data_IF_787899156542
#
_entry.id   IF_787899156542
#
_cell.length_a   1.000
_cell.length_b   1.000
_cell.length_c   1.000
_cell.angle_alpha   90.00
_cell.angle_beta   90.00
_cell.angle_gamma   90.00
#
_symmetry.space_group_name_H-M   'P 1'
#
loop_
_entity.id
_entity.type
_entity.pdbx_description
1 polymer ?
#
# COMPACT_ATOMS: atom_id res chain seq x y z
N UNK A 1 -8.66 19.99 -17.81
CA UNK A 1 -6.87 20.47 -18.76
C UNK A 1 -6.01 19.90 -17.69
N UNK A 2 -5.17 18.58 -18.55
CA UNK A 2 -4.20 18.67 -18.02
C UNK A 2 -3.04 19.76 -17.88
N UNK A 3 -2.25 19.03 -16.22
CA UNK A 3 -1.07 20.87 -16.19
C UNK A 3 0.13 19.56 -15.68
N UNK A 4 0.94 20.23 -16.03
CA UNK A 4 2.11 19.93 -15.96
C UNK A 4 2.63 20.40 -14.70
N UNK A 5 3.19 19.52 -13.73
CA UNK A 5 3.72 20.10 -12.01
C UNK A 5 4.98 19.27 -11.71
N UNK A 6 5.75 20.01 -11.15
CA UNK A 6 6.71 19.28 -10.91
C UNK A 6 6.65 18.29 -9.57
N UNK A 7 7.23 16.89 -9.95
CA UNK A 7 7.27 16.14 -8.32
C UNK A 7 8.57 16.78 -7.79
N UNK A 8 8.31 16.95 -6.76
CA UNK A 8 9.18 17.73 -5.81
C UNK A 8 10.39 16.08 -5.03
N UNK A 9 9.71 15.29 -4.94
CA UNK A 9 10.14 13.68 -4.70
C UNK A 9 11.19 13.08 -5.62
N UNK A 10 10.59 13.13 -6.99
CA UNK A 10 11.60 12.28 -8.00
C UNK A 10 12.45 13.49 -8.79
N UNK A 11 12.15 15.17 -8.52
CA UNK A 11 12.56 15.91 -9.29
C UNK A 11 12.19 15.36 -11.37
N UNK A 12 11.17 15.26 -11.20
CA UNK A 12 10.58 14.77 -12.53
C UNK A 12 9.03 15.50 -12.70
N UNK A 13 8.95 16.14 -14.15
CA UNK A 13 7.98 16.79 -14.43
C UNK A 13 6.73 15.71 -14.68
N UNK A 14 5.44 15.73 -14.75
CA UNK A 14 4.45 14.86 -13.92
C UNK A 14 3.13 15.83 -14.72
N UNK A 15 2.54 15.21 -15.54
CA UNK A 15 0.92 15.65 -15.75
C UNK A 15 0.24 15.39 -14.86
N UNK A 16 -0.57 16.52 -14.30
CA UNK A 16 -1.63 16.13 -13.39
C UNK A 16 -3.14 17.03 -14.00
N UNK A 17 -4.35 15.69 -13.76
CA UNK A 17 -5.44 16.44 -14.09
C UNK A 17 -6.11 16.19 -13.00
N UNK A 18 -6.67 17.77 -12.27
CA UNK A 18 -7.48 17.09 -10.56
C UNK A 18 -8.83 16.92 -11.22
N UNK A 19 -8.93 16.42 -10.12
CA UNK A 19 -10.87 15.73 -10.21
C UNK A 19 -11.25 15.58 -11.05
N UNK A 20 -10.42 13.87 -11.36
CA UNK A 20 -11.06 12.78 -11.92
C UNK A 20 -12.05 12.08 -11.38
N UNK A 21 -12.85 11.56 -12.16
CA UNK A 21 -13.70 10.81 -11.44
C UNK A 21 -13.50 9.35 -12.27
N UNK A 22 -13.21 7.93 -11.60
CA UNK A 22 -13.27 7.34 -12.06
C UNK A 22 -14.23 6.05 -11.49
N UNK A 23 -15.71 5.12 -12.51
CA UNK A 23 -16.24 4.51 -11.84
C UNK A 23 -15.66 3.13 -12.72
N UNK A 24 -15.72 1.88 -11.87
CA UNK A 24 -16.24 0.66 -12.48
C UNK A 24 -16.76 -0.38 -11.54
N UNK A 25 -17.51 -1.11 -12.85
CA UNK A 25 -18.27 -2.00 -12.21
C UNK A 25 -17.12 -3.33 -11.78
N UNK A 26 -17.73 -3.83 -10.54
CA UNK A 26 -16.89 -5.10 -9.59
C UNK A 26 -17.51 -5.84 -10.22
N UNK A 27 -18.42 -6.57 -10.80
CA UNK A 27 -18.98 -7.61 -11.76
C UNK A 27 -17.94 -7.93 -12.97
N UNK A 28 -17.56 -7.02 -13.55
CA UNK A 28 -16.46 -7.25 -14.48
C UNK A 28 -15.08 -7.37 -14.09
N UNK A 29 -14.50 -7.75 -12.97
CA UNK A 29 -13.91 -8.51 -12.06
C UNK A 29 -12.67 -6.92 -11.46
N UNK A 30 -11.46 -7.14 -10.93
CA UNK A 30 -11.23 -6.53 -10.14
C UNK A 30 -10.30 -5.38 -11.41
N UNK A 31 -10.55 -3.64 -11.05
CA UNK A 31 -9.94 -2.90 -12.42
C UNK A 31 -8.72 -3.24 -12.16
N UNK A 32 -7.75 -3.84 -12.93
CA UNK A 32 -6.81 -4.25 -13.15
C UNK A 32 -6.15 -3.61 -14.27
N UNK A 33 -5.38 -2.47 -14.83
CA UNK A 33 -5.25 -1.44 -15.99
C UNK A 33 -4.27 -2.30 -16.42
N UNK A 34 -4.55 -2.95 -17.96
CA UNK A 34 -3.33 -4.05 -18.91
C UNK A 34 -1.91 -3.23 -18.97
N UNK A 35 -1.70 -1.63 -18.16
CA UNK A 35 -0.57 -1.20 -19.05
C UNK A 35 0.61 -1.60 -18.16
N UNK A 36 0.07 -1.90 -16.89
CA UNK A 36 1.52 -2.24 -15.26
C UNK A 36 0.91 -3.97 -14.89
N UNK A 37 2.15 -4.76 -15.41
CA UNK A 37 2.18 -5.91 -14.12
C UNK A 37 1.98 -5.51 -12.87
N UNK A 38 0.90 -6.25 -12.08
CA UNK A 38 0.92 -6.04 -10.66
C UNK A 38 2.43 -6.89 -10.16
N UNK A 39 2.94 -6.60 -9.52
CA UNK A 39 4.17 -7.12 -8.59
C UNK A 39 3.78 -8.18 -7.60
N UNK A 40 3.91 -9.67 -7.38
CA UNK A 40 4.07 -9.54 -5.96
C UNK A 40 4.64 -8.99 -4.53
N UNK A 41 5.48 -8.12 -5.15
CA UNK A 41 5.64 -7.28 -3.76
C UNK A 41 4.34 -6.34 -3.18
N UNK A 42 3.36 -5.71 -4.16
CA UNK A 42 2.23 -5.40 -4.37
C UNK A 42 1.31 -6.21 -3.67
N UNK A 43 0.77 -7.34 -3.77
CA UNK A 43 0.05 -8.63 -3.11
C UNK A 43 0.64 -8.54 -1.89
N UNK A 44 2.05 -9.06 -1.80
CA UNK A 44 2.74 -9.43 -0.54
C UNK A 44 2.16 -8.33 0.95
N UNK A 45 2.24 -6.82 0.16
CA UNK A 45 2.25 -6.13 1.33
C UNK A 45 0.71 -5.84 1.45
N UNK A 46 -0.23 -6.57 0.67
CA UNK A 46 -1.54 -5.89 0.97
C UNK A 46 -1.54 -6.85 2.29
N UNK A 47 -1.32 -8.54 1.67
CA UNK A 47 -1.38 -9.43 2.99
C UNK A 47 -0.96 -9.28 4.13
N UNK A 48 0.15 -8.52 4.53
CA UNK A 48 0.82 -7.96 5.59
C UNK A 48 -0.34 -7.20 5.68
N UNK A 49 -0.66 -6.57 5.31
CA UNK A 49 -1.47 -4.89 6.76
C UNK A 49 -2.77 -5.85 6.64
N UNK A 50 -3.45 -6.61 6.18
CA UNK A 50 -4.54 -7.32 6.36
C UNK A 50 -4.37 -8.28 7.64
N UNK A 51 -3.13 -9.23 7.58
CA UNK A 51 -2.66 -9.77 8.63
C UNK A 51 -2.43 -9.00 9.98
N UNK A 52 -1.98 -7.93 10.17
CA UNK A 52 -1.84 -7.09 11.34
C UNK A 52 -0.58 -7.17 11.47
N UNK A 53 0.45 -8.19 10.84
CA UNK A 53 1.66 -8.33 11.23
C UNK A 53 2.52 -7.03 11.32
N UNK A 54 3.54 -7.08 11.93
CA UNK A 54 5.04 -5.96 12.39
C UNK A 54 6.25 -6.32 11.93
N UNK A 55 6.09 -8.08 11.59
CA UNK A 55 7.55 -8.12 11.25
C UNK A 55 7.51 -8.41 9.81
N UNK A 56 9.09 -8.16 9.09
CA UNK A 56 9.18 -7.74 8.00
C UNK A 56 9.65 -9.16 7.67
N UNK A 57 9.89 -10.57 7.92
CA UNK A 57 10.19 -11.78 7.56
C UNK A 57 9.70 -12.35 6.60
N UNK A 58 8.12 -12.17 6.48
CA UNK A 58 6.95 -12.61 5.53
C UNK A 58 7.67 -11.51 4.06
N UNK A 59 7.59 -10.17 4.28
CA UNK A 59 7.45 -9.35 3.38
C UNK A 59 8.54 -8.88 2.57
N UNK A 60 10.07 -9.87 3.43
CA UNK A 60 11.49 -9.35 3.04
C UNK A 60 11.52 -10.58 1.71
N UNK A 61 10.74 -11.30 1.57
CA UNK A 61 10.87 -12.50 0.60
C UNK A 61 10.28 -11.75 -0.97
N UNK A 62 9.74 -10.98 -0.75
CA UNK A 62 8.81 -10.02 -1.95
C UNK A 62 9.47 -8.45 -2.00
N UNK A 63 10.11 -8.14 -1.23
CA UNK A 63 10.74 -7.00 -1.50
C UNK A 63 11.44 -6.02 0.03
N UNK A 64 12.23 -5.22 -0.47
CA UNK A 64 12.90 -4.59 1.04
C UNK A 64 12.78 -3.21 0.91
N UNK A 65 10.83 -2.83 0.75
CA UNK A 65 11.17 -1.30 0.21
C UNK A 65 10.68 -0.88 2.05
N UNK A 66 10.16 -1.68 2.84
CA UNK A 66 10.12 -1.25 4.27
C UNK A 66 11.19 -1.28 4.87
N UNK A 67 12.67 -1.66 4.30
CA UNK A 67 13.64 -2.38 5.72
C UNK A 67 14.26 -0.92 6.24
N UNK A 68 14.24 0.39 5.31
CA UNK A 68 14.48 1.42 5.92
C UNK A 68 13.58 2.27 7.12
N UNK A 69 12.44 1.34 7.35
CA UNK A 69 11.78 1.58 9.07
C UNK A 69 11.88 0.43 9.72
N UNK A 70 12.71 -1.01 9.56
CA UNK A 70 12.98 -1.63 10.41
C UNK A 70 13.55 -1.17 11.96
N UNK A 71 12.87 -1.73 13.02
CA UNK A 71 13.47 -1.48 14.06
C UNK A 71 14.41 -3.06 14.70
N UNK A 72 15.26 -2.99 15.31
CA UNK A 72 16.40 -3.67 15.74
C UNK A 72 16.01 -5.28 15.81
N UNK A 73 14.54 -5.24 16.06
CA UNK A 73 13.99 -6.66 16.15
C UNK A 73 13.34 -7.48 14.77
N UNK A 74 13.40 -6.69 13.48
CA UNK A 74 13.39 -6.73 12.06
C UNK A 74 11.69 -6.18 12.43
N UNK A 75 11.58 -5.66 13.19
CA UNK A 75 9.87 -5.63 13.32
C UNK A 75 9.67 -3.65 12.71
N UNK A 76 7.94 -3.41 12.36
CA UNK A 76 7.89 -2.09 12.32
C UNK A 76 6.67 -1.79 12.90
N UNK A 77 6.75 -1.18 14.28
CA UNK A 77 5.52 -0.92 15.04
C UNK A 77 4.38 0.26 14.41
N UNK A 78 5.51 1.10 13.54
CA UNK A 78 4.57 1.84 12.38
C UNK A 78 3.64 1.45 11.65
N UNK A 79 3.32 0.04 11.15
CA UNK A 79 2.88 -0.58 10.15
C UNK A 79 1.69 -0.72 10.49
N UNK A 80 0.78 -0.07 8.95
CA UNK A 80 -0.33 0.00 8.86
C UNK A 80 -1.89 -0.96 9.55
N UNK A 81 -1.21 -2.09 9.01
CA UNK A 81 -1.53 -3.22 9.44
C UNK A 81 -1.92 -3.76 11.28
N UNK A 82 -0.61 -3.54 11.86
CA UNK A 82 -0.37 -3.71 13.03
C UNK A 82 -0.96 -2.82 13.86
N UNK A 83 -1.34 -1.35 13.44
CA UNK A 83 -1.71 -0.20 14.28
C UNK A 83 -3.10 -0.34 13.69
N UNK A 84 -3.46 -1.19 12.59
CA UNK A 84 -5.45 -0.75 12.39
C UNK A 84 -5.39 -1.98 13.32
N UNK A 85 -5.10 -2.76 13.53
CA UNK A 85 -5.88 -4.51 14.33
C UNK A 85 -5.33 -4.43 15.79
N UNK A 86 -4.32 -4.28 16.41
CA UNK A 86 -2.96 -4.33 17.69
C UNK A 86 -3.00 -3.49 18.36
N UNK A 87 -2.96 -2.29 17.83
CA UNK A 87 -2.08 -0.96 18.58
C UNK A 87 -3.07 -0.20 19.42
N UNK A 88 -4.43 -0.30 18.87
CA UNK A 88 -5.79 0.02 19.45
C UNK A 88 -6.99 -0.72 20.07
N UNK A 89 -7.42 -0.34 21.80
CA UNK A 89 -7.63 -1.42 21.67
C UNK A 89 -9.31 -2.25 21.22
N UNK A 90 -9.56 -1.95 19.92
CA UNK A 90 -10.29 -2.16 19.11
C UNK A 90 -9.76 -2.41 17.40
N UNK A 91 -10.07 -3.87 16.78
CA UNK A 91 -9.64 -3.97 15.24
C UNK A 91 -10.54 -3.36 14.91
N UNK A 92 -9.63 -2.31 13.90
CA UNK A 92 -10.63 -1.84 13.36
C UNK A 92 -11.00 -2.34 11.82
N UNK A 93 -10.22 -3.63 11.30
CA UNK A 93 -10.47 -3.90 10.33
C UNK A 93 -11.57 -5.43 10.43
N UNK A 94 -11.72 -6.16 11.39
CA UNK A 94 -12.70 -6.87 11.88
C UNK A 94 -14.31 -6.02 12.15
N UNK A 95 -14.31 -5.01 12.24
CA UNK A 95 -15.09 -3.84 12.60
C UNK A 95 -16.07 -3.79 11.37
N UNK A 96 -15.06 -3.87 10.59
CA UNK A 96 -15.48 -2.92 8.91
C UNK A 96 -16.07 -4.27 8.04
N UNK A 97 -15.66 -5.27 8.50
CA UNK A 97 -16.15 -6.91 7.56
C UNK A 97 -17.60 -7.54 8.08
#
# INVERSE_FOLDING_TARGET
MQKQELNARTNTNVYALPHVLYTHDMRNGFPLLSLRKISKAFVAEALWFITGDKSLDFLQRYTKIWDGFKEGDNTVTSAYGYRLRYHFSVDQIETVL
#
